data_IF_558385849701
#
_entry.id   IF_558385849701
#
_cell.length_a   1.000
_cell.length_b   1.000
_cell.length_c   1.000
_cell.angle_alpha   90.00
_cell.angle_beta   90.00
_cell.angle_gamma   90.00
#
_symmetry.space_group_name_H-M   'P 1'
#
loop_
_entity.id
_entity.type
_entity.pdbx_description
1 polymer ?
#
# COMPACT_ATOMS: atom_id res chain seq x y z
N UNK A 1 -12.75 -19.57 30.09
CA UNK A 1 -11.72 -19.78 31.67
C UNK A 1 -10.68 -19.72 30.56
N UNK A 2 -10.30 -20.02 29.74
CA UNK A 2 -9.13 -20.82 28.35
C UNK A 2 -7.88 -20.02 28.60
N UNK A 3 -8.23 -18.42 28.61
CA UNK A 3 -7.57 -17.42 28.53
C UNK A 3 -6.86 -17.24 29.70
N UNK A 4 -7.24 -17.62 30.78
CA UNK A 4 -6.80 -17.54 31.77
C UNK A 4 -5.85 -18.74 31.99
N UNK A 5 -5.73 -19.92 31.60
CA UNK A 5 -5.26 -21.12 31.74
C UNK A 5 -3.92 -20.74 30.62
N UNK A 6 -4.23 -20.56 29.60
CA UNK A 6 -3.05 -20.07 28.57
C UNK A 6 -2.06 -19.16 29.23
N UNK A 7 -2.38 -17.98 29.51
CA UNK A 7 -1.53 -17.17 30.25
C UNK A 7 -0.82 -17.68 31.67
N UNK A 8 -1.57 -18.97 32.19
CA UNK A 8 -0.16 -19.39 33.18
C UNK A 8 0.52 -20.51 33.01
N UNK A 9 0.63 -20.83 31.19
CA UNK A 9 1.38 -22.02 30.49
C UNK A 9 0.57 -23.70 30.55
N UNK A 10 -0.60 -23.18 31.79
CA UNK A 10 -1.64 -24.85 32.06
C UNK A 10 -1.90 -25.31 30.94
N UNK A 11 -1.49 -25.05 29.52
CA UNK A 11 -2.34 -25.56 28.84
C UNK A 11 -1.32 -26.73 28.06
N UNK A 12 -0.20 -26.70 28.39
CA UNK A 12 0.99 -27.42 28.22
C UNK A 12 0.50 -29.03 27.61
N UNK A 13 -0.51 -29.43 26.51
CA UNK A 13 -0.23 -30.54 26.30
C UNK A 13 -0.52 -31.14 24.90
N UNK A 14 0.10 -32.12 24.24
CA UNK A 14 0.71 -32.97 23.11
C UNK A 14 1.27 -31.36 22.28
N UNK A 15 2.43 -32.31 21.43
CA UNK A 15 2.75 -30.92 20.87
C UNK A 15 1.78 -30.79 19.43
N UNK A 16 1.68 -29.27 19.74
CA UNK A 16 1.03 -28.33 18.44
C UNK A 16 1.20 -28.96 16.88
N UNK A 17 0.60 -29.15 16.29
CA UNK A 17 0.77 -28.96 14.60
C UNK A 17 0.85 -27.88 14.12
N UNK A 18 0.72 -26.67 14.61
CA UNK A 18 1.11 -25.73 14.48
C UNK A 18 2.24 -24.99 14.62
N UNK A 19 3.21 -24.46 13.31
CA UNK A 19 4.09 -23.65 13.33
C UNK A 19 4.07 -22.05 13.83
N UNK A 20 5.18 -22.17 15.07
CA UNK A 20 4.83 -20.41 15.35
C UNK A 20 5.30 -19.46 14.12
N UNK A 21 4.40 -18.36 13.99
CA UNK A 21 4.51 -17.43 12.65
C UNK A 21 5.27 -16.15 13.50
N UNK A 22 5.87 -15.76 12.71
CA UNK A 22 6.11 -14.30 13.29
C UNK A 22 5.76 -13.38 12.33
N UNK A 23 5.08 -12.66 12.59
CA UNK A 23 4.41 -11.25 12.24
C UNK A 23 5.50 -10.05 11.89
N UNK A 24 6.35 -9.86 10.88
CA UNK A 24 7.32 -8.86 10.52
C UNK A 24 6.36 -7.37 10.91
N UNK A 25 7.01 -6.17 11.78
CA UNK A 25 6.14 -4.95 11.58
C UNK A 25 5.53 -4.17 10.41
N UNK A 26 4.98 -3.97 10.05
CA UNK A 26 4.41 -3.23 8.58
C UNK A 26 5.55 -2.58 8.49
N UNK A 27 5.52 -2.55 6.93
CA UNK A 27 6.91 -1.82 6.31
C UNK A 27 6.55 -0.34 6.23
N UNK A 28 7.67 0.39 7.09
CA UNK A 28 7.42 1.80 7.22
C UNK A 28 6.89 2.83 5.97
N UNK A 29 5.91 3.30 5.80
CA UNK A 29 5.64 3.96 4.44
C UNK A 29 6.82 4.60 3.76
N UNK A 30 7.29 4.04 2.51
CA UNK A 30 8.72 5.09 2.08
C UNK A 30 7.80 6.55 1.94
N UNK A 31 8.64 7.33 2.05
CA UNK A 31 8.24 9.09 1.71
C UNK A 31 7.83 9.22 0.71
N UNK A 32 6.84 8.98 0.77
CA UNK A 32 6.05 9.48 -0.82
C UNK A 32 6.75 10.71 -1.03
N UNK A 33 7.52 10.63 -1.94
CA UNK A 33 8.87 12.01 -2.65
C UNK A 33 6.91 13.29 -2.87
N UNK A 34 7.50 14.21 -1.47
CA UNK A 34 6.11 15.22 -0.81
C UNK A 34 6.18 16.53 -2.32
N UNK A 35 5.67 15.96 -3.10
CA UNK A 35 4.99 16.96 -4.64
C UNK A 35 4.78 17.65 -3.71
N UNK A 36 6.10 18.94 -3.87
CA UNK A 36 5.91 20.56 -3.43
C UNK A 36 5.00 20.98 -4.79
N UNK A 37 3.53 20.88 -4.47
CA UNK A 37 2.53 21.65 -5.56
C UNK A 37 1.38 21.95 -4.20
N UNK A 38 1.07 23.39 -4.18
CA UNK A 38 -0.59 23.61 -3.68
C UNK A 38 -1.40 22.55 -4.24
N UNK A 39 -1.37 21.91 -2.64
CA UNK A 39 -2.92 20.82 -3.10
C UNK A 39 -4.12 21.17 -3.94
N UNK A 40 -3.86 22.04 -4.01
CA UNK A 40 -5.86 22.33 -5.04
C UNK A 40 -5.59 22.55 -6.50
N UNK A 41 -4.84 22.03 -7.04
CA UNK A 41 -4.70 22.08 -8.78
C UNK A 41 -4.47 20.94 -9.06
N UNK A 42 -4.02 19.87 -8.95
CA UNK A 42 -3.88 18.45 -9.25
C UNK A 42 -4.41 17.45 -8.99
N UNK A 43 -4.45 16.41 -9.55
CA UNK A 43 -5.35 15.36 -9.61
C UNK A 43 -4.42 13.93 -9.92
N UNK A 44 -5.24 12.71 -8.96
CA UNK A 44 -3.63 11.55 -9.18
C UNK A 44 -5.02 10.61 -10.05
N UNK A 45 -4.76 9.81 -11.43
CA UNK A 45 -4.82 8.89 -11.97
C UNK A 45 -4.20 7.67 -11.79
N UNK A 46 -4.87 6.50 -11.40
CA UNK A 46 -4.19 5.26 -11.39
C UNK A 46 -4.36 4.60 -12.31
N UNK A 47 -3.27 4.41 -13.16
CA UNK A 47 -3.05 3.86 -14.48
C UNK A 47 -3.21 1.96 -14.76
N UNK A 48 -3.95 1.53 -15.30
CA UNK A 48 -3.67 0.47 -15.40
C UNK A 48 -2.85 -0.76 -15.36
N UNK A 49 -1.58 -0.18 -15.44
CA UNK A 49 -0.48 -0.81 -14.85
C UNK A 49 0.12 -0.75 -13.26
N UNK A 50 -1.20 -0.22 -12.49
CA UNK A 50 -1.04 -0.15 -10.80
C UNK A 50 -0.03 1.30 -11.17
N UNK A 51 0.58 2.12 -11.49
CA UNK A 51 1.59 3.49 -11.60
C UNK A 51 0.47 4.65 -10.95
N UNK A 52 0.87 5.47 -9.88
CA UNK A 52 -0.02 6.73 -10.12
C UNK A 52 0.01 7.89 -11.07
N UNK A 53 -0.58 8.45 -11.99
CA UNK A 53 0.01 9.70 -12.60
C UNK A 53 -0.78 11.07 -12.05
N UNK A 54 0.18 11.73 -11.22
CA UNK A 54 -0.39 13.23 -11.05
C UNK A 54 -0.20 14.40 -12.02
N UNK A 55 -1.43 14.82 -12.07
CA UNK A 55 -1.19 15.86 -12.87
C UNK A 55 -1.95 17.21 -12.47
N UNK A 56 -2.17 18.32 -13.47
CA UNK A 56 -2.50 19.55 -13.01
C UNK A 56 -3.60 19.69 -13.49
N UNK A 57 -4.74 20.37 -13.00
CA UNK A 57 -5.86 20.57 -13.37
C UNK A 57 -6.43 21.20 -15.03
N UNK A 58 -5.24 22.36 -15.37
CA UNK A 58 -4.81 22.84 -16.52
C UNK A 58 -4.44 21.77 -17.42
N UNK A 59 -4.30 20.15 -17.61
CA UNK A 59 -3.70 19.44 -18.69
C UNK A 59 -5.13 19.22 -19.62
N UNK A 60 -4.22 19.89 -21.04
CA UNK A 60 -4.63 19.68 -21.86
C UNK A 60 -5.25 17.94 -22.41
N UNK A 61 -6.55 17.79 -22.95
CA UNK A 61 -6.95 15.87 -22.65
C UNK A 61 -6.23 15.45 -23.84
N UNK A 62 -5.45 16.32 -25.02
CA UNK A 62 -4.81 15.35 -25.98
C UNK A 62 -3.18 14.71 -24.87
N UNK A 63 -2.77 15.96 -24.61
CA UNK A 63 -1.36 15.59 -24.01
C UNK A 63 -1.51 14.83 -22.73
N UNK A 64 -2.90 14.30 -22.32
CA UNK A 64 -3.15 13.38 -20.99
C UNK A 64 -2.75 11.79 -21.72
N UNK A 65 -3.78 11.86 -23.23
CA UNK A 65 -3.77 10.84 -23.61
C UNK A 65 -2.41 10.33 -24.17
N UNK A 66 -1.75 11.23 -24.44
CA UNK A 66 -0.66 10.59 -24.81
C UNK A 66 0.18 10.02 -23.63
N UNK A 67 0.32 10.75 -22.88
CA UNK A 67 1.24 10.00 -21.87
C UNK A 67 0.53 8.90 -20.70
N UNK A 68 -0.86 8.71 -20.93
CA UNK A 68 -1.62 7.40 -20.27
C UNK A 68 -0.98 6.45 -21.52
N UNK A 69 -1.29 7.01 -23.09
CA UNK A 69 -0.44 5.49 -23.50
C UNK A 69 1.10 5.30 -23.50
N UNK A 70 1.70 6.25 -23.69
CA UNK A 70 2.97 5.71 -23.47
C UNK A 70 3.43 4.60 -21.78
N UNK A 71 3.09 5.38 -20.67
CA UNK A 71 2.94 5.15 -19.40
C UNK A 71 2.34 3.57 -19.05
N UNK A 72 1.27 3.15 -19.51
CA UNK A 72 1.06 2.05 -19.90
C UNK A 72 1.21 0.91 -20.25
N UNK A 73 2.05 1.07 -21.28
CA UNK A 73 2.99 0.39 -22.34
C UNK A 73 3.95 0.19 -21.90
N UNK A 74 5.01 0.99 -20.85
CA UNK A 74 6.44 0.73 -20.31
C UNK A 74 6.22 0.00 -19.20
#
# INVERSE_FOLDING_TARGET
>A
QWRKAHRLGLLEGTPSPFTPVQIAPDPMPCADPQVRGEPSDRIEITLGNGRRLSVGLSIDGTTLARLIRVLEQA
#
